data_IF_103028450064
#
_entry.id   IF_103028450064
#
_cell.length_a   1.000
_cell.length_b   1.000
_cell.length_c   1.000
_cell.angle_alpha   90.00
_cell.angle_beta   90.00
_cell.angle_gamma   90.00
#
_symmetry.space_group_name_H-M   'P 1'
#
loop_
_entity.id
_entity.type
_entity.pdbx_description
1 polymer ?
#
# COMPACT_ATOMS: atom_id res chain seq x y z
N UNK A 1 12.20 15.90 -1.09
CA UNK A 1 12.81 15.10 0.52
C UNK A 1 11.81 14.07 0.07
N UNK A 2 13.04 13.09 -0.32
CA UNK A 2 12.54 11.58 -0.47
C UNK A 2 11.82 11.34 1.15
N UNK A 3 10.48 10.46 1.07
CA UNK A 3 10.21 9.91 2.12
C UNK A 3 10.56 8.70 2.41
N UNK A 4 12.02 9.16 3.59
CA UNK A 4 12.50 8.04 4.56
C UNK A 4 11.38 6.80 5.60
N UNK A 5 9.87 7.17 5.04
CA UNK A 5 9.30 6.38 6.35
C UNK A 5 8.95 4.94 5.64
N UNK A 6 9.23 5.16 3.90
CA UNK A 6 9.20 3.68 2.97
C UNK A 6 10.41 3.21 3.12
N UNK A 7 11.47 3.61 3.12
CA UNK A 7 13.32 2.44 3.19
C UNK A 7 12.89 1.33 4.72
N UNK A 8 13.44 0.37 3.40
CA UNK A 8 13.40 -1.24 4.63
C UNK A 8 14.78 -1.12 5.61
N UNK A 9 14.71 -1.82 6.63
CA UNK A 9 15.47 -2.28 7.41
C UNK A 9 17.19 -2.46 6.27
N UNK A 10 17.25 -3.41 5.43
CA UNK A 10 18.19 -3.45 4.87
C UNK A 10 18.57 -2.54 3.90
N UNK A 11 18.01 -1.71 3.06
CA UNK A 11 18.33 -0.68 2.47
C UNK A 11 18.76 0.44 3.62
N UNK A 12 18.56 0.60 4.69
CA UNK A 12 19.27 1.96 5.74
C UNK A 12 20.75 0.98 6.08
N UNK A 13 20.69 0.00 6.29
CA UNK A 13 21.92 -0.98 6.40
C UNK A 13 22.99 -1.16 5.45
N UNK A 14 22.78 -1.28 4.42
CA UNK A 14 23.22 -1.14 2.59
C UNK A 14 24.30 0.23 2.52
N UNK A 15 22.86 1.57 2.95
CA UNK A 15 23.52 2.95 2.44
C UNK A 15 24.29 2.98 3.46
N UNK A 16 24.18 2.73 4.82
CA UNK A 16 25.34 3.15 5.64
C UNK A 16 26.78 2.65 5.82
N UNK A 17 26.68 1.13 4.88
CA UNK A 17 28.05 0.81 4.82
C UNK A 17 28.88 1.15 3.51
N UNK A 18 28.27 1.40 2.68
CA UNK A 18 29.45 2.36 1.00
C UNK A 18 28.66 3.25 0.72
N UNK A 19 29.24 4.16 0.48
CA UNK A 19 29.06 5.67 -0.59
C UNK A 19 28.90 4.83 -1.79
N UNK A 20 28.01 4.64 -2.47
CA UNK A 20 27.56 5.27 -4.13
C UNK A 20 28.00 3.96 -4.79
N UNK A 21 27.56 3.06 -4.95
CA UNK A 21 27.61 2.00 -5.99
C UNK A 21 26.64 0.77 -6.37
N UNK A 22 25.84 0.33 -5.57
CA UNK A 22 25.22 -0.73 -5.98
C UNK A 22 23.56 -0.63 -5.38
N UNK A 23 23.14 0.57 -5.92
CA UNK A 23 21.30 0.68 -5.33
C UNK A 23 20.83 -0.39 -6.19
N UNK A 24 21.02 -0.88 -7.29
CA UNK A 24 20.47 -2.08 -7.88
C UNK A 24 20.42 -3.71 -7.01
N UNK A 25 21.42 -3.73 -5.71
CA UNK A 25 21.03 -4.81 -4.67
C UNK A 25 20.34 -4.69 -3.81
N UNK A 26 19.70 -3.79 -3.69
CA UNK A 26 18.36 -3.48 -3.02
C UNK A 26 16.75 -4.32 -4.01
N UNK A 27 16.54 -5.76 -3.37
CA UNK A 27 15.86 -6.83 -3.50
C UNK A 27 14.86 -6.89 -3.52
N UNK A 28 13.97 -7.04 -4.60
CA UNK A 28 12.19 -7.18 -4.35
C UNK A 28 11.67 -6.95 -3.60
N UNK A 29 12.34 -7.94 -2.01
CA UNK A 29 11.63 -7.97 -0.79
C UNK A 29 11.48 -6.42 -0.33
N UNK A 30 12.49 -5.61 -0.48
CA UNK A 30 12.43 -3.81 -0.24
C UNK A 30 11.11 -3.71 -0.54
N UNK A 31 11.01 -3.54 -1.83
CA UNK A 31 9.89 -3.31 -2.61
C UNK A 31 8.40 -3.74 -1.63
N UNK A 32 8.62 -5.23 -1.26
CA UNK A 32 7.21 -5.49 -0.50
C UNK A 32 7.34 -4.62 1.11
N UNK A 33 8.68 -4.35 1.67
CA UNK A 33 8.40 -3.32 2.59
C UNK A 33 7.61 -1.91 2.37
N UNK A 34 8.13 -1.27 1.30
CA UNK A 34 7.76 -0.29 1.30
C UNK A 34 6.04 -0.13 1.08
N UNK A 35 5.53 -1.33 0.10
CA UNK A 35 4.21 -2.00 -0.11
C UNK A 35 3.31 -1.73 1.12
N UNK A 36 4.32 -2.12 2.27
CA UNK A 36 3.70 -2.73 3.38
C UNK A 36 3.19 -1.03 4.24
N UNK A 37 4.64 -0.47 4.10
CA UNK A 37 4.14 1.07 4.70
C UNK A 37 3.37 1.84 3.74
N UNK A 38 3.09 1.55 2.67
CA UNK A 38 1.96 2.88 2.02
C UNK A 38 0.68 1.56 2.26
N UNK A 39 0.59 0.35 2.17
CA UNK A 39 -0.87 -0.31 2.74
C UNK A 39 -1.23 0.13 4.48
N UNK A 40 0.07 0.17 5.23
CA UNK A 40 0.31 0.71 6.54
C UNK A 40 -0.84 2.46 6.87
N UNK A 41 -0.13 2.67 5.63
CA UNK A 41 -0.65 4.30 5.29
C UNK A 41 -2.27 4.41 5.04
N UNK A 42 -2.65 3.53 4.24
CA UNK A 42 -4.02 3.44 4.28
C UNK A 42 -5.12 2.84 4.87
N UNK A 43 -4.47 2.17 6.42
CA UNK A 43 -5.29 1.78 6.91
C UNK A 43 -5.48 2.91 8.15
N UNK A 44 -4.19 2.97 8.54
CA UNK A 44 -3.96 3.82 10.05
C UNK A 44 -3.81 5.37 9.66
N UNK A 45 -3.75 5.39 8.61
CA UNK A 45 -3.72 7.43 8.12
C UNK A 45 -2.28 7.66 8.58
N UNK A 46 -1.06 7.00 8.60
CA UNK A 46 0.14 7.42 9.10
C UNK A 46 0.93 6.24 8.90
N UNK A 47 2.22 6.44 8.47
CA UNK A 47 3.38 5.27 8.35
C UNK A 47 3.71 4.77 9.62
N UNK A 48 4.28 3.35 9.65
CA UNK A 48 4.62 2.79 11.14
C UNK A 48 5.37 3.93 12.11
N UNK A 49 6.50 4.40 11.65
CA UNK A 49 7.67 5.27 12.34
C UNK A 49 7.57 6.67 12.55
N UNK A 50 6.14 7.22 12.31
CA UNK A 50 5.59 8.55 11.57
C UNK A 50 5.49 9.51 12.59
N UNK A 51 5.77 9.12 14.25
CA UNK A 51 5.93 9.30 15.05
C UNK A 51 7.47 10.06 15.50
N UNK A 52 8.33 9.22 15.16
CA UNK A 52 9.20 9.34 15.52
C UNK A 52 10.62 10.76 14.27
N UNK A 53 10.30 12.55 14.91
CA UNK A 53 10.72 13.33 14.29
C UNK A 53 11.91 13.31 13.71
N UNK A 54 13.14 12.68 14.64
CA UNK A 54 14.09 12.66 14.29
C UNK A 54 14.52 11.50 13.57
N UNK A 55 15.40 11.93 12.42
CA UNK A 55 16.00 10.80 11.10
C UNK A 55 16.44 9.86 11.37
N UNK A 56 17.54 10.40 12.33
CA UNK A 56 18.47 8.96 12.73
C UNK A 56 17.74 8.27 13.62
N UNK A 57 17.11 8.93 14.87
CA UNK A 57 16.36 7.82 15.65
C UNK A 57 15.28 7.19 14.66
N UNK A 58 14.67 7.08 13.76
CA UNK A 58 13.42 7.00 12.98
C UNK A 58 14.09 5.46 12.06
N UNK A 59 15.68 6.04 11.49
CA UNK A 59 16.18 5.05 10.46
C UNK A 59 16.73 3.88 11.71
N UNK A 60 16.69 4.01 13.39
CA UNK A 60 17.49 3.09 14.10
C UNK A 60 16.30 2.27 14.15
N UNK A 61 15.17 2.86 14.63
CA UNK A 61 13.91 2.39 15.40
C UNK A 61 13.12 1.47 14.00
N UNK A 62 13.83 1.56 12.95
CA UNK A 62 13.53 0.71 11.33
C UNK A 62 14.56 -0.28 11.55
N UNK A 63 15.60 -0.29 11.94
CA UNK A 63 16.67 -1.51 11.88
C UNK A 63 16.23 -2.06 13.14
N UNK A 64 15.76 -1.72 14.16
CA UNK A 64 15.63 -2.46 15.40
C UNK A 64 15.09 -3.37 15.70
N UNK A 65 14.86 -4.60 16.19
CA UNK A 65 13.48 -5.69 16.32
C UNK A 65 13.08 -5.40 17.50
N UNK A 66 13.69 -4.47 19.12
CA UNK A 66 13.70 -4.39 19.66
C UNK A 66 11.84 -3.34 19.56
N UNK A 67 12.15 -2.17 18.13
CA UNK A 67 10.94 -1.85 18.63
C UNK A 67 9.54 -2.04 18.10
N UNK A 68 8.55 -2.37 18.35
CA UNK A 68 7.31 -3.03 17.70
C UNK A 68 6.83 -2.35 17.07
N UNK A 69 6.16 -2.99 15.84
CA UNK A 69 5.43 -2.06 15.07
C UNK A 69 4.16 -2.54 15.76
N UNK A 70 3.28 -1.40 15.82
CA UNK A 70 2.05 -1.48 16.34
C UNK A 70 0.54 -1.57 15.24
N UNK A 71 0.23 -2.44 15.49
CA UNK A 71 -0.99 -3.31 14.55
C UNK A 71 -2.81 -2.92 15.86
N UNK A 72 -2.90 -2.30 15.36
CA UNK A 72 -4.49 -1.86 16.01
C UNK A 72 -5.41 -2.83 15.51
N UNK A 73 -6.19 -3.24 15.76
CA UNK A 73 -7.80 -4.30 15.40
C UNK A 73 -7.57 -3.55 13.91
N UNK A 74 -7.96 -4.19 13.01
CA UNK A 74 -8.87 -4.06 11.86
C UNK A 74 -10.64 -5.20 11.41
N UNK A 75 -10.89 -4.54 10.77
CA UNK A 75 -12.38 -5.04 10.68
C UNK A 75 -11.71 -6.54 9.49
N UNK A 76 -10.75 -6.37 8.37
CA UNK A 76 -10.87 -7.51 8.33
C UNK A 76 -9.40 -8.46 8.28
N UNK A 77 -9.51 -9.47 8.69
CA UNK A 77 -8.25 -10.22 9.42
C UNK A 77 -7.15 -10.19 8.26
N UNK A 78 -7.57 -10.57 6.98
CA UNK A 78 -6.87 -10.73 5.71
C UNK A 78 -5.93 -10.19 5.78
N UNK A 79 -6.83 -8.59 5.65
CA UNK A 79 -5.32 -7.24 5.45
C UNK A 79 -4.23 -7.23 6.32
N UNK A 80 -4.86 -7.46 7.95
CA UNK A 80 -3.93 -7.49 9.08
C UNK A 80 -2.83 -8.33 8.67
N UNK A 81 -3.14 -9.67 8.57
CA UNK A 81 -1.90 -10.71 7.75
C UNK A 81 -1.36 -10.40 7.04
N UNK A 82 -1.63 -9.84 5.97
CA UNK A 82 -0.80 -9.09 4.84
C UNK A 82 -0.17 -8.01 5.10
N UNK A 83 -0.78 -6.81 5.99
CA UNK A 83 0.29 -5.98 6.38
C UNK A 83 1.15 -6.57 7.94
N UNK A 84 1.14 -7.18 8.65
CA UNK A 84 2.35 -7.61 9.21
C UNK A 84 3.03 -8.57 8.47
N UNK A 85 2.84 -9.45 7.69
CA UNK A 85 4.00 -10.05 6.72
C UNK A 85 4.81 -9.58 5.78
N UNK A 86 4.15 -8.27 5.30
CA UNK A 86 5.31 -7.39 4.60
C UNK A 86 5.91 -6.41 5.34
N UNK A 87 5.86 -6.41 6.80
CA UNK A 87 6.35 -5.26 7.78
C UNK A 87 7.27 -6.19 8.29
N UNK A 88 7.74 -7.29 7.88
CA UNK A 88 8.73 -8.22 8.94
C UNK A 88 10.00 -7.75 8.69
N UNK A 89 11.30 -7.53 9.61
CA UNK A 89 11.99 -6.83 9.37
C UNK A 89 13.28 -7.81 8.42
N UNK A 90 12.80 -9.04 8.41
CA UNK A 90 14.05 -9.79 8.01
C UNK A 90 13.47 -10.23 6.16
N UNK A 91 14.40 -9.38 5.51
CA UNK A 91 13.66 -9.83 4.30
C UNK A 91 13.00 -11.36 3.81
N UNK A 92 13.88 -12.34 3.99
CA UNK A 92 13.35 -13.93 4.24
C UNK A 92 12.21 -14.25 4.63
N UNK A 93 11.88 -13.77 5.56
CA UNK A 93 10.98 -13.61 5.94
C UNK A 93 9.37 -13.43 5.86
N UNK A 94 9.83 -12.23 4.99
CA UNK A 94 8.17 -11.60 4.33
C UNK A 94 8.06 -12.20 2.86
N UNK A 95 6.73 -12.25 2.37
CA UNK A 95 6.36 -13.07 1.44
C UNK A 95 6.85 -12.31 0.25
N UNK A 96 7.15 -12.64 -0.92
CA UNK A 96 7.49 -12.22 -2.22
C UNK A 96 5.85 -11.41 -3.07
N UNK A 97 6.20 -11.27 -3.85
CA UNK A 97 5.20 -10.61 -4.96
C UNK A 97 4.34 -11.96 -5.48
N UNK A 98 4.51 -12.90 -5.80
CA UNK A 98 3.66 -14.13 -6.24
C UNK A 98 3.02 -14.84 -4.63
N UNK A 99 3.69 -14.86 -3.44
CA UNK A 99 2.92 -15.28 -2.69
C UNK A 99 1.88 -14.59 -2.07
N UNK A 100 1.64 -13.44 -2.10
CA UNK A 100 1.25 -11.57 -1.88
C UNK A 100 -0.21 -11.86 -2.65
N UNK A 101 -0.21 -11.90 -4.36
CA UNK A 101 -0.75 -12.20 -5.03
C UNK A 101 -2.06 -13.34 -5.04
N UNK A 102 -1.44 -14.03 -4.25
CA UNK A 102 -2.25 -15.66 -3.92
C UNK A 102 -2.83 -15.02 -2.53
N UNK A 103 -2.38 -14.42 -1.87
CA UNK A 103 -2.95 -14.35 -0.49
C UNK A 103 -4.53 -14.34 -0.47
N UNK A 104 -5.60 -14.21 0.61
CA UNK A 104 -6.72 -14.53 0.78
C UNK A 104 -7.20 -12.76 0.42
N UNK A 105 -6.75 -11.87 1.18
CA UNK A 105 -6.90 -10.82 1.22
C UNK A 105 -7.23 -10.16 -0.74
N UNK A 106 -6.29 -10.92 -1.48
CA UNK A 106 -6.05 -10.09 -3.20
C UNK A 106 -7.30 -11.15 -3.50
N UNK A 107 -7.70 -12.39 -3.29
CA UNK A 107 -8.21 -14.18 -3.85
C UNK A 107 -9.30 -13.67 -3.82
N UNK A 108 -10.09 -13.45 -2.73
CA UNK A 108 -11.29 -12.99 -2.11
C UNK A 108 -11.86 -11.76 -3.14
N UNK A 109 -12.49 -12.41 -4.10
CA UNK A 109 -13.36 -11.52 -5.25
C UNK A 109 -13.84 -10.02 -4.01
N UNK A 110 -13.24 -8.54 -4.01
CA UNK A 110 -13.36 -7.91 -3.35
C UNK A 110 -15.12 -7.37 -3.72
N UNK A 111 -15.51 -7.72 -2.38
CA UNK A 111 -16.92 -7.30 -2.80
C UNK A 111 -16.89 -6.11 -2.71
N UNK A 112 -17.98 -5.55 -4.10
CA UNK A 112 -17.83 -4.01 -4.57
C UNK A 112 -17.87 -3.27 -3.43
N UNK A 113 -16.39 -2.63 -3.32
CA UNK A 113 -15.84 -1.81 -2.06
C UNK A 113 -17.37 -0.82 -2.12
N UNK A 114 -18.22 -1.00 -0.75
CA UNK A 114 -18.79 0.13 -0.90
C UNK A 114 -18.69 1.08 -0.37
N UNK A 115 -17.80 2.09 -1.30
CA UNK A 115 -17.66 3.38 -1.95
C UNK A 115 -19.02 4.35 -0.42
N UNK A 116 -18.41 4.50 0.87
CA UNK A 116 -19.30 4.97 1.41
C UNK A 116 -19.42 6.62 0.67
N UNK A 117 -20.99 5.95 0.10
CA UNK A 117 -21.46 6.97 -0.69
C UNK A 117 -20.93 8.78 0.16
N UNK A 118 -20.35 9.88 0.07
CA UNK A 118 -20.53 11.41 0.40
C UNK A 118 -22.17 11.01 0.50
N UNK A 119 -22.66 11.14 2.00
CA UNK A 119 -23.97 12.14 1.89
C UNK A 119 -23.95 13.58 2.16
N UNK A 120 -22.88 13.71 1.91
CA UNK A 120 -22.70 15.30 1.92
C UNK A 120 -23.55 15.75 0.19
N UNK A 121 -24.40 16.61 0.53
CA UNK A 121 -25.36 17.21 0.01
C UNK A 121 -24.57 18.11 -1.84
N UNK A 122 -23.28 18.73 -1.36
CA UNK A 122 -22.70 18.73 -2.41
C UNK A 122 -22.16 18.09 -2.83
N UNK A 123 -21.38 17.57 -2.65
CA UNK A 123 -21.07 15.90 -2.91
C UNK A 123 -21.45 15.81 -4.39
N UNK A 124 -22.75 15.02 -4.07
CA UNK A 124 -24.01 14.62 -4.94
C UNK A 124 -24.50 15.46 -6.11
N UNK A 125 -24.33 16.52 -5.51
CA UNK A 125 -24.60 17.84 -6.91
C UNK A 125 -23.69 17.33 -7.55
N UNK A 126 -22.20 18.07 -7.35
CA UNK A 126 -21.26 17.79 -8.53
C UNK A 126 -21.43 16.03 -9.27
N UNK A 127 -21.42 15.18 -8.70
CA UNK A 127 -21.36 13.84 -9.35
C UNK A 127 -22.25 13.94 -10.10
N UNK A 128 -23.93 14.47 -10.15
CA UNK A 128 -25.09 14.79 -11.17
C UNK A 128 -24.63 15.57 -12.04
N UNK A 129 -23.49 16.39 -11.70
CA UNK A 129 -23.38 16.95 -12.67
C UNK A 129 -22.66 16.82 -14.06
N UNK A 130 -21.47 16.40 -13.52
CA UNK A 130 -20.42 15.43 -13.97
C UNK A 130 -20.97 14.22 -15.25
N UNK A 131 -21.88 13.27 -14.16
CA UNK A 131 -22.97 12.59 -15.08
C UNK A 131 -23.76 13.19 -16.40
N UNK A 132 -24.63 14.08 -16.01
CA UNK A 132 -25.06 14.89 -17.42
C UNK A 132 -23.88 15.94 -18.12
N UNK A 133 -22.71 15.87 -18.24
CA UNK A 133 -22.12 16.79 -18.90
C UNK A 133 -21.41 15.57 -19.92
N UNK A 134 -21.47 14.39 -19.61
CA UNK A 134 -20.81 13.00 -20.09
C UNK A 134 -21.60 12.09 -20.99
N UNK A 135 -22.92 12.61 -21.55
CA UNK A 135 -23.47 11.13 -22.32
C UNK A 135 -22.69 10.77 -23.48
N UNK A 136 -21.56 11.65 -23.85
CA UNK A 136 -21.15 10.78 -25.20
C UNK A 136 -19.77 9.72 -24.83
N UNK A 137 -19.57 9.77 -23.48
CA UNK A 137 -18.41 9.01 -23.10
C UNK A 137 -18.73 7.58 -22.68
N UNK A 138 -20.25 7.76 -21.55
CA UNK A 138 -20.78 6.16 -21.50
C UNK A 138 -20.99 5.70 -22.63
N UNK A 139 -21.83 5.94 -23.78
CA UNK A 139 -22.09 5.39 -25.09
C UNK A 139 -21.21 4.55 -25.60
N UNK A 140 -19.93 5.40 -25.78
CA UNK A 140 -18.89 4.57 -26.41
C UNK A 140 -17.94 3.56 -25.40
N UNK A 141 -18.04 3.64 -24.42
CA UNK A 141 -18.06 2.35 -23.22
C UNK A 141 -18.92 1.30 -23.33
N UNK A 142 -20.35 1.51 -23.66
CA UNK A 142 -20.96 0.31 -24.00
C UNK A 142 -20.76 -0.19 -25.44
N UNK A 143 -20.53 0.39 -26.33
CA UNK A 143 -20.22 0.03 -27.86
C UNK A 143 -19.53 -0.99 -27.94
N UNK A 144 -17.88 -0.06 -27.44
CA UNK A 144 -16.72 -1.13 -27.31
C UNK A 144 -16.92 -2.54 -26.40
N UNK A 145 -17.70 -2.34 -25.16
CA UNK A 145 -17.75 -3.76 -24.46
C UNK A 145 -19.03 -4.42 -25.39
N UNK A 146 -19.54 -4.17 -25.97
CA UNK A 146 -20.15 -4.87 -27.13
C UNK A 146 -19.32 -5.91 -28.06
N UNK A 147 -18.59 -5.14 -28.73
CA UNK A 147 -17.76 -5.25 -29.89
C UNK A 147 -16.63 -6.77 -29.37
N UNK A 148 -15.99 -6.88 -28.13
CA UNK A 148 -15.01 -7.33 -27.76
C UNK A 148 -15.93 -8.67 -27.27
N UNK A 149 -16.92 -9.71 -27.19
CA UNK A 149 -17.06 -10.86 -27.39
C UNK A 149 -16.61 -12.08 -25.97
N UNK A 150 -16.43 -10.98 -24.88
CA UNK A 150 -16.64 -12.31 -23.74
C UNK A 150 -17.77 -12.21 -23.28
N UNK A 151 -18.64 -13.70 -23.70
CA UNK A 151 -19.25 -14.42 -23.01
C UNK A 151 -18.97 -15.27 -21.66
#
# INVERSE_FOLDING_TARGET
MGTLNFMSPESIQYTSQKQGKDYLKIGLKSDVWSLGCILYNLVYGKTPFQHISATHAKLLAIVDNRQAIEFPDVSDPHLLDVLMKCLRRDPQRRPSISELLEHPYLVEEVMPVAVKQCKDPHVQSLISEIENLSPASVKKMKEVRSLTGFT
#
